data_IF_656244379793
#
_entry.id   IF_656244379793
#
_cell.length_a   1.000
_cell.length_b   1.000
_cell.length_c   1.000
_cell.angle_alpha   90.00
_cell.angle_beta   90.00
_cell.angle_gamma   90.00
#
_symmetry.space_group_name_H-M   'P 1'
#
loop_
_entity.id
_entity.type
_entity.pdbx_description
1 polymer ?
#
# COMPACT_ATOMS: atom_id res chain seq x y z
N UNK A 1 31.12 23.11 63.46
CA UNK A 1 30.36 22.53 64.08
C UNK A 1 29.57 21.37 63.74
N UNK A 2 29.26 20.36 64.16
CA UNK A 2 28.14 19.24 63.82
C UNK A 2 28.89 17.92 62.83
N UNK A 3 29.17 17.25 63.18
CA UNK A 3 29.09 15.60 63.03
C UNK A 3 27.68 15.57 62.87
N UNK A 4 27.49 14.61 61.90
CA UNK A 4 26.55 13.47 62.19
C UNK A 4 27.13 12.23 60.97
N UNK A 5 27.50 10.94 61.53
CA UNK A 5 27.27 9.93 60.79
C UNK A 5 26.29 9.17 60.88
N UNK A 6 26.12 8.57 59.80
CA UNK A 6 24.63 7.97 59.81
C UNK A 6 25.55 6.02 59.29
N UNK A 7 24.73 5.34 60.63
CA UNK A 7 24.79 4.33 60.47
C UNK A 7 23.67 3.90 60.34
N UNK A 8 23.64 2.84 59.11
CA UNK A 8 22.20 1.63 58.71
C UNK A 8 22.62 1.25 57.40
N UNK A 9 22.62 -0.07 57.14
CA UNK A 9 22.41 -1.19 58.00
C UNK A 9 22.87 -2.42 56.99
N UNK A 10 22.64 -3.36 57.52
CA UNK A 10 23.02 -5.00 56.63
C UNK A 10 21.88 -5.03 55.96
N UNK A 11 22.28 -5.40 54.54
CA UNK A 11 21.33 -6.34 53.99
C UNK A 11 22.63 -7.53 53.21
N UNK A 12 22.74 -8.92 53.40
CA UNK A 12 23.22 -9.66 53.20
C UNK A 12 22.44 -9.77 51.81
N UNK A 13 22.74 -10.50 51.01
CA UNK A 13 22.41 -11.84 50.32
C UNK A 13 23.06 -12.22 48.93
N UNK A 14 24.31 -13.02 48.87
CA UNK A 14 24.73 -13.88 47.63
C UNK A 14 23.69 -13.86 46.57
N UNK A 15 24.12 -13.37 45.57
CA UNK A 15 23.80 -14.79 44.47
C UNK A 15 24.83 -14.15 43.31
N UNK A 16 25.53 -15.14 43.01
CA UNK A 16 26.05 -15.59 41.93
C UNK A 16 25.15 -15.84 40.42
N UNK A 17 25.43 -14.96 39.57
CA UNK A 17 25.33 -14.95 38.03
C UNK A 17 26.75 -15.28 37.18
N UNK A 18 27.38 -15.85 37.51
CA UNK A 18 28.49 -16.06 37.16
C UNK A 18 27.75 -17.04 35.64
N UNK A 19 27.36 -16.52 34.10
CA UNK A 19 27.07 -17.90 33.29
C UNK A 19 27.52 -16.56 31.97
N UNK A 20 28.57 -16.78 31.65
CA UNK A 20 29.29 -16.40 30.04
C UNK A 20 28.74 -15.90 29.05
N UNK A 21 28.67 -14.96 29.00
CA UNK A 21 28.86 -14.46 27.65
C UNK A 21 30.15 -15.13 26.71
N UNK A 22 30.30 -15.82 25.92
CA UNK A 22 30.65 -16.18 24.96
C UNK A 22 30.01 -16.97 23.79
N UNK A 23 29.21 -15.25 22.96
CA UNK A 23 29.15 -16.31 21.56
C UNK A 23 30.63 -15.57 20.56
N UNK A 24 30.93 -16.59 20.72
CA UNK A 24 32.20 -17.04 19.72
C UNK A 24 31.70 -17.14 17.99
N UNK A 25 31.35 -15.66 17.93
CA UNK A 25 31.21 -15.51 16.16
C UNK A 25 32.17 -16.22 15.42
N UNK A 26 31.76 -17.31 15.37
CA UNK A 26 32.94 -18.05 14.00
C UNK A 26 32.65 -17.60 13.03
N UNK A 27 33.42 -16.41 12.44
CA UNK A 27 33.16 -16.09 10.78
C UNK A 27 33.73 -17.37 10.09
N UNK A 28 33.24 -18.50 9.58
CA UNK A 28 33.43 -19.24 8.94
C UNK A 28 33.44 -17.95 7.21
N UNK A 29 34.59 -17.53 6.39
CA UNK A 29 34.56 -17.44 5.59
C UNK A 29 34.24 -18.84 4.62
N UNK A 30 33.36 -19.56 4.02
CA UNK A 30 33.36 -19.77 2.75
C UNK A 30 32.99 -19.71 1.22
N UNK A 31 33.47 -19.26 0.64
CA UNK A 31 33.24 -18.87 -0.61
C UNK A 31 32.49 -20.56 -1.12
N UNK A 32 31.28 -20.34 -1.29
CA UNK A 32 30.84 -21.50 -3.21
C UNK A 32 30.18 -20.79 -3.52
N UNK A 33 30.64 -19.91 -4.82
CA UNK A 33 29.77 -19.60 -5.88
C UNK A 33 29.16 -20.99 -6.57
N UNK A 34 28.14 -21.38 -6.70
CA UNK A 34 27.21 -22.43 -7.74
C UNK A 34 25.90 -22.60 -7.51
N UNK A 35 25.14 -21.92 -7.15
CA UNK A 35 23.33 -22.07 -7.76
C UNK A 35 23.18 -20.69 -8.05
N UNK A 36 23.36 -20.72 -9.71
CA UNK A 36 22.36 -20.25 -10.50
C UNK A 36 20.77 -21.26 -10.59
N UNK A 37 19.73 -21.30 -9.46
CA UNK A 37 18.26 -21.65 -9.12
C UNK A 37 18.36 -20.36 -9.62
N UNK A 38 18.15 -19.85 -10.76
CA UNK A 38 16.82 -19.16 -11.87
C UNK A 38 15.75 -19.72 -10.65
N UNK A 39 15.83 -18.95 -9.98
CA UNK A 39 13.64 -18.29 -9.64
C UNK A 39 13.47 -17.71 -10.31
N UNK A 40 12.88 -18.34 -11.35
CA UNK A 40 11.84 -17.56 -11.88
C UNK A 40 10.75 -17.25 -10.89
N UNK A 41 10.93 -15.37 -11.12
CA UNK A 41 10.23 -14.70 -10.22
C UNK A 41 9.42 -15.28 -11.15
N UNK A 42 7.75 -15.75 -10.46
CA UNK A 42 6.40 -15.66 -11.37
C UNK A 42 6.28 -14.31 -12.15
N UNK A 43 6.42 -14.33 -13.54
CA UNK A 43 5.78 -12.94 -14.06
C UNK A 43 5.06 -12.60 -13.29
N UNK A 44 4.59 -11.63 -12.42
CA UNK A 44 3.42 -11.04 -11.74
C UNK A 44 2.33 -11.01 -12.84
N UNK A 45 1.09 -11.81 -13.35
CA UNK A 45 0.26 -11.81 -14.33
C UNK A 45 0.03 -10.16 -15.00
N UNK A 46 0.39 -9.55 -15.54
CA UNK A 46 -0.36 -7.93 -15.45
C UNK A 46 -1.47 -7.74 -15.52
N UNK A 47 -2.38 -7.27 -14.82
CA UNK A 47 -4.22 -6.98 -14.67
C UNK A 47 -4.47 -7.10 -16.05
N UNK A 48 -5.54 -7.20 -16.20
CA UNK A 48 -6.47 -6.85 -17.20
C UNK A 48 -6.94 -5.23 -16.86
N UNK A 49 -7.52 -4.90 -18.04
CA UNK A 49 -7.83 -3.56 -17.85
C UNK A 49 -9.61 -3.29 -16.92
N UNK A 50 -10.45 -4.34 -16.71
CA UNK A 50 -11.40 -4.75 -16.08
C UNK A 50 -10.67 -4.87 -14.50
N UNK A 51 -9.79 -5.37 -14.22
CA UNK A 51 -9.38 -5.57 -12.74
C UNK A 51 -8.46 -3.86 -12.29
N UNK A 52 -7.69 -3.36 -13.38
CA UNK A 52 -7.45 -1.90 -13.11
C UNK A 52 -8.64 -0.84 -12.70
N UNK A 53 -9.59 -1.19 -13.72
CA UNK A 53 -10.97 -0.23 -13.62
C UNK A 53 -11.44 -0.21 -12.00
N UNK A 54 -12.06 -1.73 -11.40
CA UNK A 54 -12.32 -1.97 -10.37
C UNK A 54 -11.26 -1.87 -9.69
N UNK A 55 -10.27 -1.93 -9.26
CA UNK A 55 -9.17 -1.08 -8.48
C UNK A 55 -9.31 0.34 -8.47
N UNK A 56 -9.66 1.21 -9.75
CA UNK A 56 -9.83 2.74 -9.65
C UNK A 56 -11.04 2.97 -9.19
N UNK A 57 -11.97 1.91 -8.94
CA UNK A 57 -13.39 2.25 -8.30
C UNK A 57 -13.13 2.12 -6.96
N UNK A 58 -12.67 0.62 -6.32
CA UNK A 58 -12.70 0.92 -5.17
C UNK A 58 -11.95 1.37 -4.42
N UNK A 59 -10.81 2.09 -5.03
CA UNK A 59 -10.08 3.34 -4.72
C UNK A 59 -10.96 4.58 -4.19
N UNK A 60 -12.32 4.92 -4.71
CA UNK A 60 -12.92 6.15 -4.61
C UNK A 60 -12.27 7.26 -5.54
N UNK A 61 -11.50 6.75 -6.81
CA UNK A 61 -11.12 8.04 -7.59
C UNK A 61 -11.85 8.78 -8.00
N UNK A 62 -11.97 9.52 -8.29
CA UNK A 62 -12.89 10.50 -8.81
C UNK A 62 -12.66 10.37 -10.28
N UNK A 63 -13.87 10.84 -10.91
CA UNK A 63 -14.01 11.10 -12.41
C UNK A 63 -13.19 9.81 -12.62
N UNK A 64 -13.61 8.08 -12.75
CA UNK A 64 -12.87 6.98 -12.96
C UNK A 64 -13.08 6.96 -14.37
N UNK A 65 -13.67 6.95 -14.99
CA UNK A 65 -13.94 6.81 -16.31
C UNK A 65 -12.69 7.56 -16.98
N UNK A 66 -12.43 8.84 -16.98
CA UNK A 66 -11.36 9.75 -17.26
C UNK A 66 -10.19 8.87 -16.74
N UNK A 67 -9.88 8.67 -15.77
CA UNK A 67 -8.61 8.47 -14.91
C UNK A 67 -8.54 6.75 -15.20
N UNK A 68 -9.32 6.18 -16.28
CA UNK A 68 -9.02 4.79 -16.79
C UNK A 68 -8.71 4.97 -18.25
N UNK A 69 -9.02 5.96 -18.75
CA UNK A 69 -8.21 6.86 -19.97
C UNK A 69 -7.14 6.87 -20.06
N UNK A 70 -6.67 7.65 -18.80
CA UNK A 70 -5.14 8.14 -18.83
C UNK A 70 -4.40 6.59 -18.51
N UNK A 71 -4.47 5.33 -17.95
CA UNK A 71 -3.68 4.89 -17.85
C UNK A 71 -3.89 3.75 -19.03
N UNK A 72 -4.91 3.86 -20.28
CA UNK A 72 -4.84 3.59 -21.40
C UNK A 72 -4.30 4.47 -22.00
N UNK A 73 -3.74 5.35 -22.10
CA UNK A 73 -2.89 6.46 -22.70
C UNK A 73 -1.31 6.30 -22.44
N UNK A 74 -1.27 6.12 -21.26
CA UNK A 74 0.32 5.88 -20.44
C UNK A 74 0.76 4.47 -20.75
N UNK A 75 -0.16 3.61 -20.40
CA UNK A 75 0.30 2.28 -20.76
C UNK A 75 0.65 1.78 -21.97
N UNK A 76 -0.03 2.43 -23.22
CA UNK A 76 -0.61 2.21 -24.44
C UNK A 76 -1.29 0.56 -24.55
N UNK A 77 -2.88 0.55 -23.89
CA UNK A 77 -3.56 0.02 -23.54
C UNK A 77 -2.46 -1.40 -22.39
N UNK A 78 -2.21 -1.16 -21.66
CA UNK A 78 -1.19 -1.90 -20.58
C UNK A 78 0.06 -3.26 -21.34
N UNK A 79 0.33 -2.38 -22.29
CA UNK A 79 1.35 -3.44 -23.59
C UNK A 79 3.06 -2.57 -22.92
N UNK A 80 2.93 -1.27 -22.75
CA UNK A 80 4.22 -0.81 -22.39
C UNK A 80 5.00 -1.61 -21.45
N UNK A 81 5.66 -2.04 -22.02
CA UNK A 81 6.84 -3.56 -21.23
C UNK A 81 7.47 -2.28 -20.35
N UNK A 82 8.16 -1.15 -20.65
CA UNK A 82 8.44 -0.02 -19.71
C UNK A 82 8.14 -0.11 -18.68
N UNK A 83 6.60 0.69 -18.65
CA UNK A 83 5.80 0.99 -17.45
C UNK A 83 5.38 -0.10 -16.92
N UNK A 84 4.73 -1.25 -17.46
CA UNK A 84 4.37 -2.57 -16.41
C UNK A 84 5.92 -2.76 -15.97
N UNK A 85 6.66 -3.17 -16.56
CA UNK A 85 7.69 -3.42 -15.77
C UNK A 85 8.99 -2.76 -14.41
N UNK A 86 7.82 -1.88 -13.97
CA UNK A 86 8.06 -0.70 -12.97
C UNK A 86 6.31 -0.74 -12.07
N UNK A 87 5.40 -1.35 -12.42
CA UNK A 87 4.14 -1.59 -12.09
C UNK A 87 3.46 0.04 -11.94
N UNK A 88 3.94 1.06 -12.64
CA UNK A 88 3.51 2.19 -13.18
C UNK A 88 2.32 2.68 -14.37
N UNK A 89 1.14 2.81 -13.57
CA UNK A 89 0.29 2.65 -14.72
C UNK A 89 -0.21 4.35 -15.31
N UNK A 90 0.12 4.93 -14.54
CA UNK A 90 0.11 6.58 -14.42
C UNK A 90 1.12 7.00 -14.92
N UNK A 91 2.34 6.52 -15.44
CA UNK A 91 3.53 7.29 -15.95
C UNK A 91 3.96 8.20 -15.16
N UNK A 92 4.14 8.44 -13.71
CA UNK A 92 4.81 8.86 -12.97
C UNK A 92 6.26 9.31 -12.89
N UNK A 93 6.70 10.13 -12.45
CA UNK A 93 7.72 10.65 -12.69
C UNK A 93 8.29 11.61 -11.28
N UNK A 94 9.64 11.29 -10.71
CA UNK A 94 10.43 12.14 -9.99
C UNK A 94 11.60 12.85 -11.42
N UNK A 95 12.83 12.50 -10.52
CA UNK A 95 14.03 12.38 -11.71
C UNK A 95 13.75 11.42 -13.06
N UNK A 96 13.55 10.07 -12.67
CA UNK A 96 12.98 9.24 -13.49
C UNK A 96 11.38 8.46 -13.03
N UNK A 97 11.11 7.78 -14.02
CA UNK A 97 10.11 6.80 -13.79
C UNK A 97 9.83 6.14 -12.54
N UNK A 98 9.38 6.60 -11.92
CA UNK A 98 8.94 5.59 -10.17
C UNK A 98 8.23 4.13 -10.54
N UNK A 99 8.94 3.57 -9.94
CA UNK A 99 8.55 2.13 -9.64
C UNK A 99 8.12 1.20 -8.59
N UNK A 100 6.72 0.94 -8.62
CA UNK A 100 6.40 0.34 -7.30
C UNK A 100 6.49 -0.87 -7.57
N UNK A 101 5.87 -1.52 -5.61
CA UNK A 101 6.01 -2.76 -5.66
C UNK A 101 5.16 -3.70 -6.36
N UNK A 102 4.51 -3.47 -6.63
CA UNK A 102 2.85 -4.07 -7.37
C UNK A 102 1.93 -2.55 -8.10
N UNK A 103 1.11 -3.39 -8.89
CA UNK A 103 0.14 -1.80 -9.44
C UNK A 103 -0.86 -0.99 -9.49
N UNK A 104 -1.32 -1.96 -8.09
CA UNK A 104 -2.03 -1.40 -7.04
C UNK A 104 -1.80 -0.28 -6.10
N UNK A 105 0.17 -0.32 -6.06
CA UNK A 105 0.45 1.00 -5.41
C UNK A 105 0.22 1.94 -5.89
N UNK A 106 0.97 2.01 -7.15
CA UNK A 106 0.45 3.13 -8.43
C UNK A 106 -0.82 3.40 -8.74
N UNK A 107 -1.88 2.98 -8.36
CA UNK A 107 -3.18 3.23 -8.35
C UNK A 107 -3.67 4.21 -6.70
N UNK A 108 -3.32 3.77 -5.61
CA UNK A 108 -3.05 4.35 -4.29
C UNK A 108 -1.77 5.72 -4.47
N UNK A 109 -1.45 5.65 -5.18
CA UNK A 109 -0.17 6.82 -5.33
C UNK A 109 -1.09 7.96 -6.02
N UNK A 110 -1.82 7.44 -7.30
CA UNK A 110 -2.99 8.10 -8.10
C UNK A 110 -4.03 8.93 -7.21
N UNK A 111 -4.44 8.53 -6.03
CA UNK A 111 -5.49 9.04 -5.35
C UNK A 111 -4.80 10.18 -4.12
N UNK A 112 -3.63 9.83 -4.46
CA UNK A 112 -2.96 10.48 -3.36
C UNK A 112 -2.48 12.20 -4.08
N UNK A 113 -2.06 11.64 -4.74
CA UNK A 113 -1.82 12.50 -6.58
C UNK A 113 -3.25 13.27 -6.27
N UNK A 114 -4.31 12.85 -6.74
CA UNK A 114 -5.43 13.59 -7.50
C UNK A 114 -6.47 14.30 -6.03
N UNK A 115 -5.83 13.50 -4.72
CA UNK A 115 -6.72 14.64 -3.38
C UNK A 115 -5.71 15.54 -3.89
N UNK A 116 -4.37 15.78 -3.51
CA UNK A 116 -3.83 17.46 -3.62
C UNK A 116 -3.89 18.16 -5.12
N UNK A 117 -4.67 17.68 -6.17
CA UNK A 117 -5.02 18.50 -7.08
C UNK A 117 -6.40 18.73 -7.48
N UNK A 118 -7.23 18.00 -6.82
CA UNK A 118 -8.27 18.58 -6.61
C UNK A 118 -8.72 19.51 -5.18
N UNK A 119 -10.18 20.63 -6.16
CA UNK A 119 -10.68 21.52 -5.17
C UNK A 119 -12.12 21.29 -5.64
N UNK A 120 -12.97 20.98 -4.27
CA UNK A 120 -14.42 20.77 -3.94
C UNK A 120 -14.87 21.51 -5.51
N UNK A 121 -14.90 22.51 -6.05
CA UNK A 121 -15.29 23.42 -7.19
C UNK A 121 -14.44 22.99 -8.46
N UNK A 122 -13.98 21.85 -8.31
CA UNK A 122 -13.72 21.09 -9.54
C UNK A 122 -15.09 20.48 -10.42
N UNK A 123 -15.50 20.81 -11.59
CA UNK A 123 -17.03 20.23 -12.24
C UNK A 123 -16.61 19.49 -13.42
N UNK A 124 -14.94 19.74 -13.93
CA UNK A 124 -14.56 19.53 -15.35
C UNK A 124 -13.42 18.92 -14.76
N UNK A 125 -12.61 17.82 -14.93
CA UNK A 125 -11.57 17.11 -14.69
C UNK A 125 -10.37 17.51 -15.33
N UNK A 126 -10.76 17.42 -16.93
CA UNK A 126 -10.03 17.82 -17.92
C UNK A 126 -9.76 19.51 -17.47
N UNK A 127 -10.15 20.19 -16.98
CA UNK A 127 -9.46 21.34 -16.41
C UNK A 127 -8.32 21.50 -15.30
N UNK A 128 -8.68 20.36 -14.82
CA UNK A 128 -8.00 19.84 -13.43
C UNK A 128 -6.57 19.10 -13.67
N UNK A 129 -6.86 18.37 -15.06
CA UNK A 129 -5.40 17.82 -15.93
C UNK A 129 -4.95 19.07 -16.71
N UNK A 130 -5.23 19.88 -16.86
CA UNK A 130 -4.51 21.24 -17.76
C UNK A 130 -3.84 21.92 -16.54
N UNK A 131 -4.72 22.46 -15.96
CA UNK A 131 -4.13 23.19 -14.64
C UNK A 131 -3.12 22.32 -13.54
N UNK A 132 -2.77 21.30 -13.37
CA UNK A 132 -2.13 20.25 -12.82
C UNK A 132 -0.42 20.23 -13.70
N UNK A 133 -0.63 20.54 -15.02
CA UNK A 133 0.09 20.11 -15.80
C UNK A 133 0.20 18.55 -16.27
N UNK A 134 -0.47 17.55 -16.27
CA UNK A 134 -0.51 16.79 -15.28
C UNK A 134 0.77 15.74 -16.74
N UNK A 135 0.21 16.31 -18.35
CA UNK A 135 1.00 15.70 -19.35
C UNK A 135 1.54 16.53 -20.56
N UNK A 136 1.83 16.58 -21.65
CA UNK A 136 2.45 17.13 -22.65
C UNK A 136 1.17 18.27 -23.26
N UNK A 137 1.49 19.50 -23.74
CA UNK A 137 0.55 20.11 -24.38
C UNK A 137 0.03 19.35 -25.79
N UNK A 138 -1.06 19.19 -25.44
CA UNK A 138 -2.14 18.12 -26.05
C UNK A 138 -2.47 17.09 -25.44
N UNK A 139 -2.05 16.60 -24.62
CA UNK A 139 -2.47 15.37 -23.68
C UNK A 139 -3.89 15.48 -23.36
N UNK A 140 -4.67 16.51 -23.07
CA UNK A 140 -6.44 15.98 -22.65
C UNK A 140 -6.83 16.08 -24.09
N UNK A 141 -6.29 16.31 -25.21
CA UNK A 141 -7.03 16.15 -26.55
C UNK A 141 -6.65 14.66 -27.23
N UNK A 142 -5.67 13.86 -26.47
CA UNK A 142 -5.15 12.83 -27.16
C UNK A 142 -6.40 12.00 -26.09
N UNK A 143 -6.29 12.25 -24.78
CA UNK A 143 -6.98 11.40 -23.62
C UNK A 143 -8.46 11.39 -24.28
N UNK A 144 -9.39 12.25 -24.76
CA UNK A 144 -10.82 12.33 -25.42
C UNK A 144 -10.99 11.39 -26.03
N UNK A 145 -9.79 10.75 -27.12
CA UNK A 145 -10.07 10.01 -27.93
C UNK A 145 -9.94 8.70 -28.07
N UNK A 146 -9.54 8.10 -26.71
CA UNK A 146 -9.66 6.89 -26.06
C UNK A 146 -11.08 6.81 -25.48
N UNK A 147 -11.43 5.30 -26.33
CA UNK A 147 -12.49 4.60 -26.28
C UNK A 147 -12.42 3.71 -25.04
N UNK A 148 -13.67 4.46 -24.47
CA UNK A 148 -13.66 3.65 -22.45
C UNK A 148 -15.36 4.21 -22.06
N UNK A 149 -15.68 2.87 -21.94
CA UNK A 149 -17.12 3.27 -21.85
C UNK A 149 -17.84 2.90 -20.37
N UNK A 150 -17.07 2.05 -19.70
CA UNK A 150 -17.53 1.67 -18.46
C UNK A 150 -17.72 2.28 -17.62
N UNK A 151 -18.54 2.16 -16.71
CA UNK A 151 -18.84 2.90 -15.53
C UNK A 151 -18.77 2.18 -14.05
N UNK A 152 -18.61 2.91 -12.73
CA UNK A 152 -17.91 1.89 -11.60
C UNK A 152 -19.51 1.33 -11.09
N UNK A 153 -19.50 0.30 -10.56
CA UNK A 153 -20.86 -0.24 -10.46
C UNK A 153 -21.33 0.72 -9.33
N UNK A 154 -22.68 1.28 -9.09
CA UNK A 154 -23.34 1.86 -8.48
C UNK A 154 -23.82 0.57 -7.24
N UNK A 155 -23.38 1.01 -6.38
CA UNK A 155 -23.83 0.37 -5.12
C UNK A 155 -22.86 -1.07 -4.80
N UNK A 156 -21.13 -0.67 -4.50
CA UNK A 156 -20.51 -1.17 -3.10
C UNK A 156 -20.29 0.05 -2.23
N UNK A 157 -21.01 0.35 -0.86
CA UNK A 157 -20.63 0.66 -0.16
C UNK A 157 -20.31 -0.47 0.57
N UNK A 158 -18.88 -0.52 0.71
CA UNK A 158 -17.74 -1.57 1.38
C UNK A 158 -18.06 -0.52 2.79
N UNK A 159 -19.23 -1.17 3.26
CA UNK A 159 -18.74 -1.15 4.94
C UNK A 159 -19.81 -2.52 5.78
N UNK A 160 -19.58 -3.73 5.38
CA UNK A 160 -19.82 -4.65 5.83
C UNK A 160 -19.49 -5.80 5.75
N UNK A 161 -17.69 -5.79 5.02
CA UNK A 161 -17.06 -7.13 5.01
C UNK A 161 -16.04 -7.38 5.26
N UNK A 162 -15.54 -6.24 6.47
CA UNK A 162 -14.37 -6.61 7.08
C UNK A 162 -14.54 -6.24 8.69
N UNK A 163 -16.31 -7.05 9.23
CA UNK A 163 -16.47 -7.40 10.52
C UNK A 163 -16.67 -8.74 10.21
N UNK A 164 -15.78 -9.53 10.43
CA UNK A 164 -16.60 -11.01 10.34
C UNK A 164 -15.56 -11.75 11.30
N UNK A 165 -14.57 -11.25 12.03
CA UNK A 165 -13.57 -11.51 12.98
C UNK A 165 -13.66 -10.87 14.64
N UNK A 166 -15.06 -9.83 14.53
CA UNK A 166 -15.08 -9.65 15.81
C UNK A 166 -15.88 -10.30 16.64
N UNK A 167 -17.39 -10.54 16.10
CA UNK A 167 -18.42 -10.73 16.27
C UNK A 167 -18.66 -12.50 16.65
N UNK A 168 -17.77 -13.53 16.17
CA UNK A 168 -17.34 -14.58 16.88
C UNK A 168 -17.11 -14.74 18.25
N UNK A 169 -16.35 -13.52 18.66
CA UNK A 169 -16.10 -13.23 20.47
C UNK A 169 -17.22 -12.70 21.39
N UNK A 170 -18.21 -12.36 20.64
CA UNK A 170 -19.41 -11.60 21.70
C UNK A 170 -20.27 -12.53 21.38
N UNK A 171 -20.81 -13.51 20.64
CA UNK A 171 -21.73 -14.48 20.88
C UNK A 171 -21.19 -15.39 21.80
N UNK A 172 -19.69 -15.77 21.90
CA UNK A 172 -19.43 -16.88 23.13
C UNK A 172 -19.16 -16.13 24.35
N UNK A 173 -19.33 -14.95 24.42
CA UNK A 173 -19.93 -14.17 26.41
C UNK A 173 -21.19 -14.18 26.52
N UNK A 174 -22.11 -13.84 25.82
CA UNK A 174 -23.34 -13.92 26.14
C UNK A 174 -24.33 -15.57 26.80
N UNK A 175 -23.92 -16.42 26.23
CA UNK A 175 -24.24 -17.49 27.38
C UNK A 175 -23.45 -18.00 28.47
N UNK A 176 -22.83 -17.06 29.12
CA UNK A 176 -22.19 -17.55 30.62
C UNK A 176 -23.04 -16.57 31.67
N UNK A 177 -23.86 -15.59 31.22
CA UNK A 177 -24.44 -14.62 32.02
C UNK A 177 -26.18 -15.16 32.58
N UNK A 178 -26.52 -16.64 31.62
CA UNK A 178 -27.72 -17.13 32.16
C UNK A 178 -28.18 -17.95 33.29
N UNK A 179 -27.37 -18.44 34.15
CA UNK A 179 -27.75 -19.13 35.46
C UNK A 179 -27.08 -18.41 36.60
N UNK A 180 -28.05 -17.52 37.28
CA UNK A 180 -27.90 -17.20 38.74
C UNK A 180 -29.03 -16.36 39.15
N UNK A 181 -30.00 -16.68 39.52
CA UNK A 181 -31.11 -16.06 40.23
C UNK A 181 -32.25 -17.16 40.40
N UNK A 182 -32.15 -18.01 41.44
CA UNK A 182 -33.22 -18.08 42.59
C UNK A 182 -32.67 -18.79 43.83
#
# INVERSE_FOLDING_TARGET
MRTVRFICSLTQITSLIACHATFAFHATTSRNQNDKGHMMKLRQAYPSLGEVFDRICRADIKFPEIVMKQVILETGWLKSKHLMSRNNLFGFRSKNYMRFNNWEDSVAHYKSWQLKKLSDNDNDYYNVLVRARYGAPGYVTHLKKIKWSQTCPLGTSWSSHYDQHQQDSIETALDTIGTEEN
#
